data_IF_520824247075
#
_entry.id   IF_520824247075
#
_cell.length_a   1.000
_cell.length_b   1.000
_cell.length_c   1.000
_cell.angle_alpha   90.00
_cell.angle_beta   90.00
_cell.angle_gamma   90.00
#
_symmetry.space_group_name_H-M   'P 1'
#
loop_
_entity.id
_entity.type
_entity.pdbx_description
1 polymer ?
#
# COMPACT_ATOMS: atom_id res chain seq x y z
N UNK A 1 -7.90 -10.05 29.84
CA UNK A 1 -7.28 -10.50 28.68
C UNK A 1 -8.75 -10.13 27.68
N UNK A 2 -8.53 -9.06 27.29
CA UNK A 2 -9.88 -8.60 26.21
C UNK A 2 -9.49 -8.96 24.58
N UNK A 3 -9.41 -9.84 24.98
CA UNK A 3 -9.94 -10.16 22.77
C UNK A 3 -11.47 -10.80 22.75
N UNK A 4 -11.82 -10.36 21.57
CA UNK A 4 -13.02 -10.46 21.05
C UNK A 4 -13.89 -9.19 21.23
N UNK A 5 -13.71 -8.13 20.81
CA UNK A 5 -15.02 -7.34 19.60
C UNK A 5 -14.42 -6.78 18.70
N UNK A 6 -13.76 -7.95 17.37
CA UNK A 6 -13.51 -7.30 15.90
C UNK A 6 -15.00 -7.58 15.16
N UNK A 7 -16.05 -6.78 15.69
CA UNK A 7 -16.92 -6.17 14.60
C UNK A 7 -16.82 -4.85 14.66
N UNK A 8 -16.14 -4.20 13.45
CA UNK A 8 -16.03 -3.20 12.50
C UNK A 8 -15.99 -3.59 11.19
N UNK A 9 -17.17 -3.55 10.60
CA UNK A 9 -17.85 -3.43 9.34
C UNK A 9 -17.60 -1.83 8.80
N UNK A 10 -16.48 -1.48 8.35
CA UNK A 10 -16.30 -0.26 8.27
C UNK A 10 -16.28 -0.25 5.86
N UNK A 11 -17.63 0.24 5.63
CA UNK A 11 -17.58 0.49 4.84
C UNK A 11 -16.61 1.16 3.84
N UNK A 12 -16.04 0.95 3.17
CA UNK A 12 -14.49 1.43 2.49
C UNK A 12 -15.49 2.41 0.87
N UNK A 13 -15.96 3.93 1.20
CA UNK A 13 -15.86 4.47 0.22
C UNK A 13 -14.37 4.94 -0.71
N UNK A 14 -14.24 3.83 -1.94
CA UNK A 14 -12.74 3.65 -2.41
C UNK A 14 -13.13 4.90 -3.27
N UNK A 15 -12.04 5.55 -3.56
CA UNK A 15 -11.93 6.22 -4.76
C UNK A 15 -11.07 5.65 -5.47
N UNK A 16 -11.52 4.88 -6.41
CA UNK A 16 -10.45 3.60 -7.09
C UNK A 16 -9.59 3.84 -7.73
N UNK A 17 -8.17 3.88 -7.89
CA UNK A 17 -7.21 3.58 -8.30
C UNK A 17 -6.60 2.62 -8.66
N UNK A 18 -6.15 2.27 -9.85
CA UNK A 18 -5.75 0.85 -10.34
C UNK A 18 -5.41 -0.14 -9.04
N UNK A 19 -5.28 -1.56 -9.38
CA UNK A 19 -4.63 -3.01 -8.88
C UNK A 19 -4.35 -2.83 -6.81
N UNK A 20 -5.81 -2.69 -6.04
CA UNK A 20 -5.72 -2.57 -4.69
C UNK A 20 -4.99 -1.51 -4.30
N UNK A 21 -4.50 -0.77 -4.84
CA UNK A 21 -3.97 0.67 -4.42
C UNK A 21 -4.68 1.55 -3.77
N UNK A 22 -5.01 2.50 -2.71
CA UNK A 22 -5.82 3.14 -2.19
C UNK A 22 -5.64 4.23 -1.09
N UNK A 23 -6.20 5.87 -1.67
CA UNK A 23 -6.08 6.57 -0.40
C UNK A 23 -6.79 6.47 1.19
N UNK A 24 -6.16 6.40 2.21
CA UNK A 24 -6.57 6.96 3.68
C UNK A 24 -7.69 8.07 3.69
N UNK A 25 -8.93 7.95 3.79
CA UNK A 25 -9.96 8.51 3.94
C UNK A 25 -10.16 9.49 5.30
N UNK A 26 -10.23 8.51 6.13
CA UNK A 26 -10.96 8.62 7.62
C UNK A 26 -9.28 8.25 8.70
N UNK A 27 -8.93 8.70 10.04
CA UNK A 27 -8.26 8.76 10.97
C UNK A 27 -8.44 6.69 11.75
N UNK A 28 -8.48 6.19 10.54
CA UNK A 28 -8.53 4.88 11.30
C UNK A 28 -6.94 4.52 11.77
N UNK A 29 -7.09 3.23 12.49
CA UNK A 29 -5.72 2.89 13.04
C UNK A 29 -5.22 2.15 12.59
N UNK A 30 -4.91 2.13 11.20
CA UNK A 30 -3.90 1.03 10.37
C UNK A 30 -2.82 1.18 10.44
N UNK A 31 -1.95 0.21 10.98
CA UNK A 31 -0.79 0.10 11.22
C UNK A 31 0.09 -0.62 9.88
N UNK A 32 1.21 0.11 9.56
CA UNK A 32 1.51 -0.83 8.14
C UNK A 32 2.97 -1.67 9.23
N UNK A 33 2.91 -3.05 9.37
CA UNK A 33 3.38 -3.95 9.52
C UNK A 33 4.68 -4.52 9.02
N UNK A 34 5.22 -3.25 8.53
CA UNK A 34 6.58 -3.30 7.61
C UNK A 34 7.52 -2.35 8.47
N UNK A 35 7.01 -0.96 8.35
CA UNK A 35 7.70 -0.04 9.09
C UNK A 35 6.88 0.14 10.67
N UNK A 36 6.02 -0.79 10.82
CA UNK A 36 5.64 -0.31 12.70
C UNK A 36 5.16 0.89 12.74
N UNK A 37 4.88 2.04 11.32
CA UNK A 37 4.29 3.21 11.71
C UNK A 37 2.83 3.08 11.39
N UNK A 38 1.99 4.21 12.05
CA UNK A 38 0.54 4.16 11.23
C UNK A 38 0.54 4.62 10.16
N UNK A 39 -1.13 4.32 9.01
CA UNK A 39 -0.94 4.99 7.92
C UNK A 39 -2.09 6.02 8.06
N UNK A 40 -1.68 7.40 7.63
CA UNK A 40 -2.40 8.19 7.77
C UNK A 40 -3.23 8.59 6.76
N UNK A 41 -4.36 9.39 7.40
CA UNK A 41 -5.74 10.12 6.20
C UNK A 41 -4.54 10.98 5.15
N UNK A 42 -4.79 10.09 3.58
CA UNK A 42 -4.13 11.51 2.59
C UNK A 42 -2.79 10.17 2.27
N UNK A 43 -2.44 9.21 2.76
CA UNK A 43 -1.34 8.82 2.44
C UNK A 43 -1.89 7.63 1.71
N UNK A 44 -1.39 6.32 0.51
CA UNK A 44 -1.13 5.62 0.13
C UNK A 44 -0.90 4.34 0.57
N UNK A 45 -2.18 3.38 0.49
CA UNK A 45 -1.85 2.08 1.25
C UNK A 45 -2.44 1.27 -0.06
N UNK A 46 -1.33 0.09 0.37
CA UNK A 46 -1.38 -1.40 -0.51
C UNK A 46 -2.66 -2.53 -0.03
N UNK A 47 -3.53 -2.88 -0.18
CA UNK A 47 -3.98 -4.11 -0.23
C UNK A 47 -3.40 -5.15 -0.74
N UNK A 48 -3.65 -6.24 -0.47
CA UNK A 48 -3.21 -7.98 0.11
C UNK A 48 -4.37 -8.34 -0.98
N UNK A 49 -3.72 -9.39 -1.63
CA UNK A 49 -5.32 -10.33 -1.98
C UNK A 49 -5.07 -11.84 -1.23
N UNK A 50 -4.90 -11.54 0.23
CA UNK A 50 -5.15 -12.47 1.25
C UNK A 50 -6.37 -12.59 1.32
N UNK A 51 -6.93 -14.02 1.33
CA UNK A 51 -8.01 -14.21 1.93
C UNK A 51 -7.90 -15.34 3.43
N UNK A 52 -8.87 -15.52 4.21
CA UNK A 52 -10.13 -14.30 4.06
C UNK A 52 -10.25 -12.82 4.38
N UNK A 53 -9.02 -12.69 4.66
CA UNK A 53 -8.80 -11.29 5.45
C UNK A 53 -7.69 -10.70 4.80
N UNK A 54 -7.51 -9.59 4.16
CA UNK A 54 -6.53 -8.71 3.20
C UNK A 54 -5.86 -8.17 4.36
N UNK A 55 -4.82 -7.99 3.65
CA UNK A 55 -3.96 -7.17 4.64
C UNK A 55 -3.01 -5.76 3.97
N UNK A 56 -3.29 -5.05 4.53
CA UNK A 56 -3.11 -3.50 4.59
C UNK A 56 -1.37 -2.77 4.84
N UNK A 57 -0.55 -1.87 4.16
CA UNK A 57 0.47 -1.50 4.12
C UNK A 57 0.54 -0.61 3.52
N UNK A 58 1.38 0.25 3.63
CA UNK A 58 2.03 1.79 2.76
C UNK A 58 2.77 0.99 2.00
N UNK A 59 1.76 1.57 0.39
CA UNK A 59 2.34 1.33 -0.82
C UNK A 59 4.06 1.12 -1.00
N UNK A 60 4.86 1.89 -0.37
CA UNK A 60 6.17 1.89 -0.51
C UNK A 60 6.72 1.07 0.33
N UNK A 61 6.22 0.50 1.01
CA UNK A 61 6.92 -0.27 1.99
C UNK A 61 6.25 -2.04 1.14
N UNK A 62 5.23 -1.99 1.43
CA UNK A 62 4.89 -3.14 0.15
C UNK A 62 5.46 -3.10 -1.01
N UNK A 63 5.88 -2.68 -1.85
CA UNK A 63 6.35 -1.95 -3.07
C UNK A 63 7.67 -2.78 -3.26
N UNK A 64 8.52 -2.12 -1.66
CA UNK A 64 9.85 -2.77 -1.19
C UNK A 64 10.17 -3.88 -1.01
N UNK A 65 8.85 -4.40 0.02
CA UNK A 65 9.05 -5.62 0.12
C UNK A 65 8.35 -6.63 -1.13
N UNK A 66 7.91 -6.54 -1.93
CA UNK A 66 7.39 -7.44 -2.86
C UNK A 66 8.43 -7.47 -4.11
N UNK A 67 9.41 -6.74 -4.24
CA UNK A 67 10.53 -6.89 -4.75
C UNK A 67 11.54 -8.08 -4.84
N UNK A 68 11.62 -8.45 -3.67
CA UNK A 68 12.42 -9.01 -3.30
C UNK A 68 11.67 -10.57 -2.86
N UNK A 69 10.61 -10.38 -2.39
CA UNK A 69 9.65 -11.05 -1.93
C UNK A 69 8.27 -11.41 -2.28
N UNK A 70 7.62 -12.60 -3.09
CA UNK A 70 6.54 -12.90 -3.54
C UNK A 70 5.69 -13.24 -2.30
N UNK A 71 5.43 -12.88 -1.09
CA UNK A 71 4.59 -13.28 0.37
C UNK A 71 4.23 -11.97 0.51
N UNK A 72 3.46 -12.39 1.45
CA UNK A 72 2.56 -11.22 2.55
C UNK A 72 3.20 -11.48 3.28
N UNK A 73 4.10 -10.29 4.02
CA UNK A 73 4.78 -9.93 4.93
C UNK A 73 4.34 -10.31 6.72
N UNK A 74 2.69 -10.08 6.12
CA UNK A 74 1.98 -10.67 7.64
C UNK A 74 1.64 -11.88 8.10
N UNK A 75 1.11 -12.48 6.46
CA UNK A 75 0.43 -13.93 6.86
C UNK A 75 1.40 -14.77 5.92
N UNK A 76 2.85 -14.54 5.29
CA UNK A 76 3.51 -15.53 4.52
C UNK A 76 2.76 -16.47 3.56
N UNK A 77 1.89 -16.25 2.72
CA UNK A 77 1.05 -16.28 1.90
C UNK A 77 1.36 -16.17 0.64
N UNK A 78 1.83 -17.18 -0.22
CA UNK A 78 2.90 -16.30 -1.63
C UNK A 78 1.55 -15.82 -2.27
N UNK A 79 2.51 -14.64 -2.71
CA UNK A 79 1.23 -14.49 -4.32
C UNK A 79 1.59 -15.02 -5.39
N UNK A 80 0.40 -15.29 -6.11
CA UNK A 80 -0.02 -16.12 -7.23
C UNK A 80 0.70 -15.40 -8.41
N UNK A 81 1.34 -16.01 -9.26
CA UNK A 81 1.59 -15.84 -10.61
C UNK A 81 0.49 -14.89 -11.12
N UNK A 82 -0.64 -15.28 -11.37
CA UNK A 82 -2.09 -14.56 -11.79
C UNK A 82 -2.02 -12.73 -10.74
N UNK A 83 -1.17 -12.97 -10.32
CA UNK A 83 -1.51 -11.35 -9.49
C UNK A 83 -0.49 -10.66 -9.72
N UNK A 84 0.53 -11.52 -9.80
CA UNK A 84 1.90 -10.36 -10.42
C UNK A 84 1.87 -9.71 -11.91
N UNK A 85 0.86 -10.22 -12.61
CA UNK A 85 0.85 -9.62 -13.62
C UNK A 85 -0.24 -8.38 -13.61
N UNK A 86 -1.05 -8.10 -12.67
CA UNK A 86 -1.56 -6.80 -11.90
C UNK A 86 -0.51 -6.23 -11.10
N UNK A 87 0.33 -6.42 -10.29
CA UNK A 87 1.06 -5.57 -9.44
C UNK A 87 1.95 -5.05 -10.80
N UNK A 88 1.84 -4.17 -11.34
CA UNK A 88 3.00 -3.37 -11.73
C UNK A 88 2.79 -1.84 -10.48
N UNK A 89 3.91 -1.69 -10.69
CA UNK A 89 4.71 -0.63 -9.72
C UNK A 89 4.28 0.65 -10.18
N UNK A 90 3.68 1.33 -9.29
CA UNK A 90 2.93 2.83 -9.80
C UNK A 90 4.15 3.66 -10.51
N UNK A 91 4.25 3.91 -11.23
CA UNK A 91 5.23 4.69 -12.36
C UNK A 91 5.44 6.17 -11.95
N UNK A 92 6.61 5.95 -10.69
CA UNK A 92 6.68 7.21 -10.21
C UNK A 92 7.06 8.45 -11.30
N UNK A 93 6.35 9.12 -11.33
CA UNK A 93 6.43 11.20 -11.99
C UNK A 93 7.58 11.37 -11.34
N UNK A 94 8.52 11.05 -10.89
CA UNK A 94 9.68 11.83 -10.95
C UNK A 94 9.15 13.83 -11.77
N UNK A 95 8.76 14.32 -11.24
CA UNK A 95 9.36 16.03 -11.43
C UNK A 95 10.59 16.05 -11.44
N UNK A 96 11.58 15.65 -12.44
CA UNK A 96 12.41 16.59 -12.55
C UNK A 96 12.03 18.68 -12.83
N UNK A 97 12.41 19.10 -11.77
CA UNK A 97 12.08 20.52 -11.84
C UNK A 97 13.12 20.98 -12.65
N UNK A 98 12.61 21.08 -13.92
CA UNK A 98 13.56 21.69 -14.54
C UNK A 98 13.95 23.11 -14.07
N UNK A 99 15.19 23.15 -13.65
CA UNK A 99 15.92 24.72 -13.45
C UNK A 99 17.06 25.28 -14.45
N UNK A 100 16.83 24.71 -15.61
CA UNK A 100 17.45 25.73 -16.69
C UNK A 100 17.51 26.79 -16.67
N UNK A 101 18.51 27.94 -15.44
CA UNK A 101 18.95 28.93 -15.55
C UNK A 101 20.18 28.32 -16.45
N UNK A 102 20.54 29.45 -17.67
CA UNK A 102 20.94 29.52 -18.55
C UNK A 102 22.73 30.31 -18.32
N UNK A 103 23.96 29.70 -18.62
CA UNK A 103 25.05 30.11 -19.43
C UNK A 103 25.48 31.35 -18.79
N UNK A 104 26.79 31.45 -19.04
CA UNK A 104 27.87 32.32 -19.09
C UNK A 104 28.47 33.06 -17.49
N UNK A 105 29.62 32.92 -17.01
CA UNK A 105 31.01 33.13 -17.43
C UNK A 105 32.11 32.37 -17.33
#
# INVERSE_FOLDING_TARGET
MHYITVLIQHNFTTKNYQNGTFEIEGNEDIQCRICLDNIEKGQLAQSTPCTPIKHIFHVNCFWTWYKDHHNCPFCRKAFLIKFIEFLDPPKNKTKKNDESSNRNW
#
